data_IF_681748237728
#
_entry.id   IF_681748237728
#
_cell.length_a   1.000
_cell.length_b   1.000
_cell.length_c   1.000
_cell.angle_alpha   90.00
_cell.angle_beta   90.00
_cell.angle_gamma   90.00
#
_symmetry.space_group_name_H-M   'P 1'
#
loop_
_entity.id
_entity.type
_entity.pdbx_description
1 polymer ?
#
# COMPACT_ATOMS: atom_id res chain seq x y z
N UNK A 1 -15.82 12.27 14.19
CA UNK A 1 -15.13 11.22 14.93
C UNK A 1 -16.03 9.97 14.65
N UNK A 2 -15.79 8.81 13.75
CA UNK A 2 -16.96 7.82 13.66
C UNK A 2 -16.33 7.07 14.27
N UNK A 3 -14.76 6.91 14.76
CA UNK A 3 -14.28 5.59 15.19
C UNK A 3 -13.16 6.41 15.49
N UNK A 4 -12.81 5.59 16.77
CA UNK A 4 -11.75 6.28 18.52
C UNK A 4 -10.57 6.13 17.32
N UNK A 5 -10.55 5.48 16.82
CA UNK A 5 -8.60 5.68 15.81
C UNK A 5 -8.59 6.85 15.11
N UNK A 6 -9.80 7.35 14.74
CA UNK A 6 -9.69 8.42 13.77
C UNK A 6 -8.44 9.31 13.74
N UNK A 7 -8.41 9.52 15.07
CA UNK A 7 -7.06 10.56 15.35
C UNK A 7 -6.01 9.91 14.57
N UNK A 8 -5.30 8.72 14.80
CA UNK A 8 -4.22 8.22 13.96
C UNK A 8 -4.35 9.29 12.73
N UNK A 9 -5.31 8.63 11.78
CA UNK A 9 -5.47 9.16 10.67
C UNK A 9 -4.96 11.01 10.24
N UNK A 10 -6.19 11.12 11.11
CA UNK A 10 -5.86 12.72 11.34
C UNK A 10 -4.15 13.64 11.71
N UNK A 11 -3.59 12.61 12.56
CA UNK A 11 -2.15 12.81 12.64
C UNK A 11 -1.37 12.39 11.74
N UNK A 12 -1.55 11.63 10.84
CA UNK A 12 -0.97 11.54 9.54
C UNK A 12 -0.75 12.39 8.94
N UNK A 13 0.33 13.57 8.63
CA UNK A 13 0.31 14.12 7.62
C UNK A 13 0.91 13.87 6.10
N UNK A 14 -0.04 13.34 5.36
CA UNK A 14 0.46 13.32 4.06
C UNK A 14 0.86 14.62 3.12
N UNK A 15 1.94 15.19 3.27
CA UNK A 15 2.18 16.52 2.28
C UNK A 15 2.21 16.04 1.13
N UNK A 16 2.30 15.22 0.42
CA UNK A 16 2.49 14.87 -0.83
C UNK A 16 1.22 14.38 -1.95
N UNK A 17 0.93 14.74 -2.56
CA UNK A 17 0.03 14.63 -3.45
C UNK A 17 0.56 13.20 -4.27
N UNK A 18 -0.82 12.40 -4.93
CA UNK A 18 0.15 11.01 -5.54
C UNK A 18 0.49 11.67 -6.96
N UNK A 19 1.79 11.17 -7.32
CA UNK A 19 2.30 11.39 -8.78
C UNK A 19 2.81 10.60 -9.59
N UNK A 20 3.60 10.51 -10.52
CA UNK A 20 4.20 9.82 -11.30
C UNK A 20 5.48 9.83 -10.13
N UNK A 21 5.93 8.39 -10.45
CA UNK A 21 7.45 7.85 -9.71
C UNK A 21 8.02 6.60 -10.50
N UNK A 22 8.75 6.29 -9.82
CA UNK A 22 10.06 5.50 -10.64
C UNK A 22 9.28 4.20 -10.48
N UNK A 23 8.82 3.83 -8.90
CA UNK A 23 9.04 2.61 -8.43
C UNK A 23 7.91 3.17 -7.01
N UNK A 24 6.91 1.79 -7.31
CA UNK A 24 5.85 2.25 -5.98
C UNK A 24 6.46 0.51 -4.94
N UNK A 25 6.72 1.01 -3.93
CA UNK A 25 7.37 0.17 -3.01
C UNK A 25 6.21 0.00 -1.89
N UNK A 26 6.00 -1.91 -1.50
CA UNK A 26 4.83 -2.13 -0.93
C UNK A 26 5.86 -2.78 0.34
N UNK A 27 5.41 -2.39 1.22
CA UNK A 27 5.98 -2.63 2.79
C UNK A 27 5.40 -3.44 3.33
N UNK A 28 6.07 -4.91 4.28
CA UNK A 28 4.99 -5.87 4.37
C UNK A 28 3.78 -5.34 5.74
N UNK A 29 2.80 -5.51 5.12
CA UNK A 29 2.05 -5.16 6.18
C UNK A 29 0.90 -7.05 6.64
N UNK A 30 -0.16 -6.40 7.33
CA UNK A 30 -1.07 -7.44 8.00
C UNK A 30 -2.34 -7.41 7.68
N UNK A 31 -2.36 -6.66 6.28
CA UNK A 31 -3.44 -6.13 5.98
C UNK A 31 -3.59 -6.00 4.34
N UNK A 32 -4.07 -6.79 3.47
CA UNK A 32 -4.03 -6.78 2.10
C UNK A 32 -4.19 -5.58 0.98
N UNK A 33 -5.36 -4.69 1.71
CA UNK A 33 -5.79 -3.37 1.31
C UNK A 33 -4.47 -2.41 0.93
N UNK A 34 -3.34 -2.70 1.25
CA UNK A 34 -2.46 -1.78 0.96
C UNK A 34 -1.96 -2.59 -0.39
N UNK A 35 -1.86 -3.59 -0.51
CA UNK A 35 -1.70 -4.05 -1.66
C UNK A 35 -2.81 -4.06 -3.08
N UNK A 36 -4.07 -4.02 -2.81
CA UNK A 36 -4.32 -4.04 -3.82
C UNK A 36 -4.64 -2.44 -4.44
N UNK A 37 -4.44 -1.53 -2.57
CA UNK A 37 -4.01 -0.11 -3.49
C UNK A 37 -2.85 -0.13 -4.57
N UNK A 38 -2.18 -0.45 -4.05
CA UNK A 38 -0.93 -0.55 -4.81
C UNK A 38 -0.68 -1.12 -6.24
N UNK A 39 -1.20 -2.06 -6.47
CA UNK A 39 -1.35 -3.19 -7.55
C UNK A 39 -2.24 -1.81 -8.63
N UNK A 40 -3.32 -1.32 -7.77
CA UNK A 40 -4.29 -0.67 -8.60
C UNK A 40 -3.67 0.79 -9.19
N UNK A 41 -2.61 1.16 -8.33
CA UNK A 41 -1.89 2.34 -9.21
C UNK A 41 -0.63 1.79 -9.76
N UNK A 42 -0.45 0.64 -9.98
CA UNK A 42 0.48 0.51 -10.84
C UNK A 42 0.07 -0.13 -12.42
N UNK A 43 -1.09 -0.57 -12.40
CA UNK A 43 -2.24 -0.62 -13.64
C UNK A 43 -2.63 0.34 -13.94
N UNK A 44 -2.27 1.65 -13.22
CA UNK A 44 -2.84 3.43 -13.35
C UNK A 44 -1.55 3.72 -14.18
N UNK A 45 -0.49 3.32 -14.43
CA UNK A 45 0.57 3.66 -15.13
C UNK A 45 1.56 5.25 -13.74
N UNK A 46 1.22 4.82 -12.69
CA UNK A 46 1.84 6.01 -11.67
C UNK A 46 3.31 5.42 -11.53
N UNK A 47 3.62 4.61 -11.57
CA UNK A 47 5.13 4.08 -11.72
C UNK A 47 5.19 2.79 -12.99
N UNK A 48 6.37 2.80 -13.71
CA UNK A 48 6.54 1.36 -14.26
C UNK A 48 7.22 0.64 -13.80
N UNK A 49 7.41 0.75 -12.37
CA UNK A 49 8.03 -0.56 -11.42
C UNK A 49 7.16 -0.89 -10.03
N UNK A 50 6.97 -1.78 -9.47
CA UNK A 50 6.49 -2.02 -8.36
C UNK A 50 7.44 -3.38 -7.64
N UNK A 51 7.67 -2.34 -6.07
CA UNK A 51 8.51 -3.87 -5.71
C UNK A 51 7.71 -4.14 -4.14
N UNK A 52 7.47 -5.75 -4.49
CA UNK A 52 6.65 -5.91 -2.97
C UNK A 52 8.12 -6.27 -2.44
N UNK A 53 7.58 -5.64 -1.22
CA UNK A 53 8.88 -6.17 0.03
C UNK A 53 8.62 -6.84 1.36
N UNK A 54 7.49 -7.03 1.22
CA UNK A 54 7.14 -8.14 2.27
C UNK A 54 7.19 -9.61 2.45
N UNK A 55 7.09 -10.36 3.34
CA UNK A 55 6.61 -11.65 2.84
C UNK A 55 5.54 -12.65 3.76
N UNK A 56 5.48 -13.80 3.63
CA UNK A 56 4.37 -14.41 4.04
C UNK A 56 4.04 -14.73 5.37
N UNK A 57 3.28 -13.99 6.36
CA UNK A 57 3.00 -14.09 8.04
C UNK A 57 1.80 -14.28 8.26
N UNK A 58 1.65 -15.03 9.21
CA UNK A 58 0.06 -15.34 10.09
C UNK A 58 -0.90 -15.07 9.50
N UNK A 59 -0.65 -13.57 9.40
CA UNK A 59 -1.83 -12.68 9.65
C UNK A 59 -1.90 -12.28 7.89
N UNK A 60 -1.36 -12.91 7.00
CA UNK A 60 -1.39 -12.96 5.15
C UNK A 60 -0.77 -14.03 4.73
N UNK A 61 -1.35 -15.09 4.58
CA UNK A 61 -0.72 -16.06 3.93
C UNK A 61 -0.06 -16.32 2.84
N UNK A 62 -0.49 -15.20 1.96
CA UNK A 62 -0.78 -14.77 0.91
C UNK A 62 0.59 -13.66 0.27
N UNK A 63 1.33 -13.30 -0.50
CA UNK A 63 2.70 -12.05 -0.90
C UNK A 63 1.51 -11.38 -1.56
N UNK A 64 2.69 -10.28 -1.58
CA UNK A 64 2.36 -8.91 -2.12
C UNK A 64 2.12 -9.38 -3.51
N UNK A 65 2.47 -10.20 -4.16
CA UNK A 65 2.66 -10.78 -6.24
C UNK A 65 1.35 -10.99 -6.21
N UNK A 66 0.50 -11.90 -5.08
CA UNK A 66 -1.22 -12.56 -5.65
C UNK A 66 -1.69 -11.40 -6.41
N UNK A 67 -1.57 -9.82 -6.15
CA UNK A 67 -2.61 -9.18 -6.79
C UNK A 67 -1.93 -8.24 -7.79
N UNK A 68 -1.21 -8.84 -7.94
CA UNK A 68 -0.39 -8.35 -9.37
C UNK A 68 -0.77 -9.13 -10.69
#
# INVERSE_FOLDING_TARGET
MSFPFDCISDFMFFESELGHSDVILIPGASHPQLMERAAMLYHQDIAPFILPSGGATPHVETTEWEFL
#
